data_IF_800371672061
#
_entry.id   IF_800371672061
#
_cell.length_a   1.000
_cell.length_b   1.000
_cell.length_c   1.000
_cell.angle_alpha   90.00
_cell.angle_beta   90.00
_cell.angle_gamma   90.00
#
_symmetry.space_group_name_H-M   'P 1'
#
loop_
_entity.id
_entity.type
_entity.pdbx_description
1 polymer ?
#
# COMPACT_ATOMS: atom_id res chain seq x y z
N UNK A 1 4.66 -4.49 -24.51
CA UNK A 1 5.55 -5.51 -23.72
C UNK A 1 6.35 -4.26 -22.56
N UNK A 2 6.49 -4.47 -21.44
CA UNK A 2 7.27 -3.15 -20.67
C UNK A 2 8.19 -2.94 -20.18
N UNK A 3 9.11 -4.49 -19.79
CA UNK A 3 10.22 -4.08 -19.16
C UNK A 3 11.46 -5.47 -20.22
N UNK A 4 12.74 -4.95 -19.79
CA UNK A 4 13.76 -5.58 -20.21
C UNK A 4 14.87 -5.84 -18.85
N UNK A 5 15.28 -6.71 -18.79
CA UNK A 5 16.27 -7.05 -17.58
C UNK A 5 17.37 -7.84 -18.44
N UNK A 6 18.76 -6.83 -17.67
CA UNK A 6 20.12 -7.68 -18.64
C UNK A 6 20.66 -7.92 -17.10
N UNK A 7 21.54 -9.24 -17.13
CA UNK A 7 22.68 -9.38 -16.03
C UNK A 7 23.90 -8.94 -16.42
N UNK A 8 24.53 -7.88 -15.09
CA UNK A 8 26.13 -8.53 -15.37
C UNK A 8 27.11 -9.25 -14.09
N UNK A 9 28.38 -10.05 -14.94
CA UNK A 9 29.35 -10.14 -13.78
C UNK A 9 29.72 -10.05 -12.45
N UNK A 10 29.84 -8.26 -13.13
CA UNK A 10 30.44 -7.21 -12.51
C UNK A 10 29.74 -6.17 -12.57
N UNK A 11 29.34 -5.58 -11.53
CA UNK A 11 28.53 -3.98 -11.52
C UNK A 11 29.58 -2.69 -12.51
N UNK A 12 30.71 -3.27 -13.31
CA UNK A 12 31.05 -2.39 -14.46
C UNK A 12 30.08 -1.95 -15.31
N UNK A 13 30.87 -0.05 -15.43
CA UNK A 13 29.41 0.07 -16.54
C UNK A 13 29.83 -0.83 -18.24
N UNK A 14 30.68 -1.16 -18.49
CA UNK A 14 30.98 -1.58 -20.09
C UNK A 14 30.60 -3.25 -19.65
N UNK A 15 30.32 -3.68 -18.19
CA UNK A 15 30.88 -5.38 -18.35
C UNK A 15 29.49 -5.90 -19.57
N UNK A 16 29.95 -7.26 -19.61
CA UNK A 16 29.48 -7.80 -20.52
C UNK A 16 28.47 -8.59 -20.19
N UNK A 17 26.85 -7.93 -20.77
CA UNK A 17 25.69 -7.98 -20.19
C UNK A 17 25.15 -9.60 -20.87
N UNK A 18 24.24 -10.17 -20.03
CA UNK A 18 23.58 -11.12 -20.44
C UNK A 18 21.93 -10.60 -20.31
N UNK A 19 21.21 -10.85 -21.44
CA UNK A 19 20.11 -10.36 -21.48
C UNK A 19 18.92 -11.79 -20.47
N UNK A 20 18.71 -11.28 -19.66
CA UNK A 20 17.49 -12.49 -18.61
C UNK A 20 16.35 -12.56 -19.16
N UNK A 21 15.34 -11.16 -19.41
CA UNK A 21 14.43 -11.04 -19.37
C UNK A 21 14.03 -10.02 -21.07
N UNK A 22 13.56 -10.82 -22.08
CA UNK A 22 13.04 -9.45 -23.12
C UNK A 22 12.08 -10.52 -23.73
N UNK A 23 10.50 -10.31 -24.01
CA UNK A 23 9.96 -11.37 -24.25
C UNK A 23 9.75 -11.28 -25.93
N UNK A 24 10.14 -9.51 -26.43
CA UNK A 24 10.91 -9.53 -28.31
C UNK A 24 11.91 -10.65 -28.76
N UNK A 25 13.37 -10.49 -27.38
CA UNK A 25 14.25 -11.68 -28.07
C UNK A 25 13.55 -12.99 -27.12
N UNK A 26 12.66 -13.41 -27.58
CA UNK A 26 12.06 -14.58 -26.73
C UNK A 26 12.66 -14.80 -25.54
N UNK A 27 13.37 -14.52 -24.81
CA UNK A 27 14.28 -14.65 -23.34
C UNK A 27 12.97 -14.70 -22.27
N UNK A 28 12.62 -15.40 -21.62
CA UNK A 28 11.91 -15.27 -20.57
C UNK A 28 12.25 -15.81 -19.51
N UNK A 29 11.90 -15.90 -18.33
CA UNK A 29 12.11 -16.24 -16.57
C UNK A 29 10.99 -17.20 -16.14
N UNK A 30 10.55 -17.71 -15.25
CA UNK A 30 9.42 -18.05 -14.57
C UNK A 30 8.41 -16.72 -14.24
N UNK A 31 9.38 -16.53 -13.54
CA UNK A 31 9.25 -14.87 -12.64
C UNK A 31 10.01 -13.61 -12.61
N UNK A 32 9.38 -12.91 -12.18
CA UNK A 32 9.72 -12.01 -12.27
C UNK A 32 8.80 -10.17 -10.96
N UNK A 33 9.18 -9.83 -10.25
CA UNK A 33 8.55 -9.60 -8.83
C UNK A 33 9.23 -8.29 -8.82
N UNK A 34 9.28 -6.98 -8.96
CA UNK A 34 10.02 -5.93 -9.05
C UNK A 34 9.10 -5.17 -7.81
N UNK A 35 9.72 -4.56 -6.61
CA UNK A 35 9.07 -4.06 -5.64
C UNK A 35 10.21 -2.34 -5.59
N UNK A 36 9.62 -1.64 -5.82
CA UNK A 36 10.20 0.01 -6.15
C UNK A 36 9.54 0.22 -4.81
N UNK A 37 10.40 0.95 -3.77
CA UNK A 37 10.04 1.78 -2.87
C UNK A 37 10.45 2.84 -2.05
N UNK A 38 9.85 3.80 -1.69
CA UNK A 38 10.27 4.93 -0.89
C UNK A 38 11.04 4.79 0.45
N UNK A 39 12.33 5.54 0.70
CA UNK A 39 13.12 5.43 2.07
C UNK A 39 13.53 3.63 2.53
N UNK A 40 13.06 3.05 1.73
CA UNK A 40 13.72 2.13 1.85
C UNK A 40 14.19 1.21 0.78
N UNK A 41 15.02 -0.30 1.02
CA UNK A 41 15.54 -0.70 -0.06
C UNK A 41 14.98 -1.64 -1.24
N UNK A 42 14.62 -1.07 -2.54
CA UNK A 42 13.88 -2.13 -2.94
C UNK A 42 14.20 -2.98 -3.71
N UNK A 43 13.68 -3.98 -4.15
CA UNK A 43 14.30 -5.38 -4.44
C UNK A 43 13.61 -6.02 -5.56
N UNK A 44 14.33 -6.83 -6.29
CA UNK A 44 14.17 -7.84 -7.67
C UNK A 44 13.87 -9.09 -7.33
N UNK A 45 13.23 -9.91 -7.37
CA UNK A 45 12.79 -11.20 -7.37
C UNK A 45 12.98 -11.91 -8.82
N UNK A 46 13.52 -12.71 -8.86
CA UNK A 46 13.46 -13.79 -10.50
C UNK A 46 13.82 -15.11 -10.15
N UNK A 47 12.74 -15.81 -10.73
CA UNK A 47 12.82 -17.18 -10.94
C UNK A 47 13.39 -17.63 -11.97
N UNK A 48 14.59 -18.61 -12.33
CA UNK A 48 14.66 -19.24 -13.34
C UNK A 48 14.86 -20.48 -13.62
N UNK A 49 15.13 -20.94 -14.75
CA UNK A 49 15.26 -22.42 -14.98
C UNK A 49 16.91 -22.78 -15.57
N UNK A 50 17.06 -24.18 -15.67
CA UNK A 50 18.21 -24.29 -16.38
C UNK A 50 18.39 -23.94 -17.62
N UNK A 51 17.38 -22.99 -18.47
CA UNK A 51 17.97 -22.40 -19.86
C UNK A 51 18.01 -21.30 -19.70
N UNK A 52 17.62 -20.95 -18.64
CA UNK A 52 18.32 -19.14 -18.88
C UNK A 52 19.77 -18.94 -18.14
N UNK A 53 20.67 -18.28 -18.87
CA UNK A 53 21.93 -18.15 -18.69
C UNK A 53 22.32 -17.66 -17.36
N UNK A 54 21.32 -17.11 -16.07
CA UNK A 54 21.78 -16.54 -14.87
C UNK A 54 22.00 -18.12 -14.29
N UNK A 55 20.88 -19.12 -14.43
CA UNK A 55 21.24 -20.62 -13.79
C UNK A 55 22.66 -20.86 -13.40
N UNK A 56 22.99 -21.12 -12.44
CA UNK A 56 24.23 -21.56 -11.81
C UNK A 56 25.09 -20.11 -11.79
N UNK A 57 25.18 -19.20 -11.83
CA UNK A 57 26.11 -18.44 -12.56
C UNK A 57 25.90 -17.17 -12.22
N UNK A 58 24.92 -17.13 -10.61
CA UNK A 58 24.45 -15.75 -9.69
C UNK A 58 25.47 -15.93 -8.58
N UNK A 59 26.13 -14.87 -8.70
CA UNK A 59 27.19 -14.57 -7.23
C UNK A 59 27.08 -13.73 -6.62
N UNK A 60 25.83 -14.21 -5.27
CA UNK A 60 25.81 -12.91 -4.36
C UNK A 60 27.16 -12.17 -4.16
N UNK A 61 26.31 -10.35 -3.79
CA UNK A 61 27.52 -9.23 -3.56
C UNK A 61 28.26 -8.70 -5.14
N UNK A 62 28.03 -9.58 -6.48
CA UNK A 62 28.79 -9.45 -7.64
C UNK A 62 28.19 -9.21 -8.63
N UNK A 63 26.76 -10.12 -8.83
CA UNK A 63 25.85 -9.98 -10.30
C UNK A 63 25.42 -8.89 -9.96
N UNK A 64 25.04 -8.05 -10.85
CA UNK A 64 24.40 -7.25 -11.34
C UNK A 64 23.12 -7.24 -11.99
N UNK A 65 21.90 -6.42 -12.00
CA UNK A 65 21.07 -6.05 -12.68
C UNK A 65 20.78 -4.58 -13.02
N UNK A 66 20.37 -4.37 -14.53
CA UNK A 66 19.42 -3.12 -14.93
C UNK A 66 18.17 -4.10 -15.26
N UNK A 67 17.10 -3.01 -14.40
CA UNK A 67 16.10 -3.42 -15.37
C UNK A 67 15.08 -1.95 -16.03
N UNK A 68 14.71 -1.79 -17.08
CA UNK A 68 14.96 -0.97 -17.95
C UNK A 68 13.15 -1.22 -18.42
N UNK A 69 12.61 0.09 -18.35
CA UNK A 69 11.16 0.30 -18.37
C UNK A 69 11.15 1.02 -20.34
N UNK A 70 10.90 -0.03 -20.92
CA UNK A 70 10.68 0.53 -22.30
C UNK A 70 9.48 1.05 -23.05
N UNK A 71 8.67 0.86 -21.88
CA UNK A 71 7.36 2.06 -22.69
C UNK A 71 8.10 2.97 -22.38
N UNK A 72 8.94 3.70 -21.70
CA UNK A 72 8.98 5.09 -21.26
C UNK A 72 10.38 5.28 -21.58
N UNK A 73 10.99 5.47 -22.88
CA UNK A 73 11.75 5.77 -22.86
C UNK A 73 13.15 5.19 -22.86
N UNK A 74 13.00 3.49 -22.85
CA UNK A 74 14.09 2.88 -21.79
C UNK A 74 14.77 2.98 -20.68
N UNK A 75 13.74 4.20 -19.76
CA UNK A 75 14.28 4.01 -18.29
C UNK A 75 14.70 3.47 -17.75
N UNK A 76 15.82 3.77 -16.73
CA UNK A 76 16.51 2.79 -16.00
C UNK A 76 15.51 3.29 -14.77
N UNK A 77 14.12 1.82 -14.30
CA UNK A 77 13.83 1.94 -13.05
C UNK A 77 14.51 1.02 -11.97
N UNK A 78 15.35 0.32 -11.77
CA UNK A 78 15.64 -0.83 -11.37
C UNK A 78 17.83 -0.88 -11.42
N UNK A 79 18.49 -0.77 -10.72
CA UNK A 79 19.62 -0.65 -10.55
C UNK A 79 20.22 -2.09 -9.03
N UNK A 80 20.67 -3.07 -9.06
CA UNK A 80 21.04 -4.19 -7.76
C UNK A 80 22.23 -4.66 -8.25
N UNK A 81 22.63 -5.61 -7.41
CA UNK A 81 23.09 -6.73 -6.59
C UNK A 81 22.20 -7.81 -6.17
N UNK A 82 23.12 -9.01 -6.48
CA UNK A 82 22.35 -10.19 -5.97
C UNK A 82 22.87 -10.49 -4.95
N UNK A 83 21.92 -10.74 -3.93
CA UNK A 83 22.15 -10.91 -2.30
C UNK A 83 21.58 -11.98 -1.86
N UNK A 84 20.66 -13.26 -2.21
CA UNK A 84 20.50 -14.21 -2.08
C UNK A 84 20.15 -15.02 -3.68
N UNK A 85 20.46 -16.75 -3.87
CA UNK A 85 20.38 -17.72 -4.57
C UNK A 85 19.61 -18.60 -3.91
N UNK A 86 18.24 -19.27 -3.95
CA UNK A 86 17.79 -20.05 -3.46
C UNK A 86 17.77 -21.10 -5.12
N UNK A 87 17.52 -22.45 -4.37
CA UNK A 87 17.43 -23.65 -5.18
C UNK A 87 16.01 -24.46 -5.08
N UNK A 88 15.49 -24.57 -6.24
CA UNK A 88 13.89 -25.30 -5.69
C UNK A 88 13.85 -26.26 -6.91
N UNK A 89 12.97 -27.25 -6.26
CA UNK A 89 12.31 -28.57 -7.22
C UNK A 89 10.90 -27.96 -6.75
N UNK A 90 10.29 -27.78 -8.11
CA UNK A 90 8.53 -27.51 -8.06
C UNK A 90 7.98 -28.72 -8.13
N UNK A 91 7.14 -29.05 -7.87
CA UNK A 91 5.54 -29.80 -7.57
C UNK A 91 5.76 -30.78 -9.36
N UNK A 92 5.49 -29.95 -10.44
CA UNK A 92 6.09 -30.56 -11.51
C UNK A 92 7.17 -31.04 -11.64
N UNK A 93 8.43 -30.83 -11.04
CA UNK A 93 9.82 -31.50 -10.99
C UNK A 93 10.86 -31.02 -11.41
N UNK A 94 10.25 -29.55 -11.54
CA UNK A 94 10.83 -28.93 -12.94
C UNK A 94 12.11 -27.68 -11.57
N UNK A 95 13.16 -27.86 -11.83
CA UNK A 95 14.18 -27.43 -10.80
C UNK A 95 14.41 -25.82 -11.20
N UNK A 96 14.17 -25.12 -10.35
CA UNK A 96 14.35 -23.29 -10.99
C UNK A 96 15.49 -22.78 -9.77
N UNK A 97 15.89 -21.75 -9.96
CA UNK A 97 16.50 -20.88 -8.92
C UNK A 97 15.45 -19.88 -8.45
N UNK A 98 15.49 -18.64 -7.25
CA UNK A 98 15.43 -18.06 -6.83
C UNK A 98 16.65 -16.78 -6.48
N UNK A 99 16.42 -15.74 -7.51
CA UNK A 99 17.82 -14.49 -7.22
C UNK A 99 16.97 -13.79 -6.78
N UNK A 100 17.45 -12.98 -5.33
CA UNK A 100 16.85 -12.03 -4.85
C UNK A 100 18.06 -10.53 -5.08
N UNK A 101 17.76 -9.32 -5.56
CA UNK A 101 18.27 -8.52 -6.03
C UNK A 101 18.09 -7.53 -4.68
N UNK A 102 18.65 -6.92 -3.96
CA UNK A 102 18.75 -5.33 -3.43
C UNK A 102 19.34 -4.26 -4.65
N UNK A 103 18.30 -3.23 -4.35
CA UNK A 103 18.72 -2.15 -5.13
C UNK A 103 19.93 -1.21 -4.74
N UNK A 104 20.79 -0.16 -5.05
CA UNK A 104 21.66 0.80 -4.97
C UNK A 104 22.08 1.63 -3.39
N UNK A 105 20.60 1.57 -2.99
CA UNK A 105 20.74 2.22 -1.80
C UNK A 105 21.55 0.94 -0.71
N UNK A 106 20.91 -0.26 -0.81
CA UNK A 106 21.39 -1.49 -0.18
C UNK A 106 22.92 -1.07 0.20
N UNK A 107 23.67 -0.48 -0.61
CA UNK A 107 25.21 -0.59 -0.47
C UNK A 107 25.40 -0.49 0.68
N UNK A 108 25.32 0.52 1.22
CA UNK A 108 25.53 2.05 2.64
C UNK A 108 24.87 1.04 3.47
N UNK A 109 24.43 -0.47 3.44
CA UNK A 109 24.57 -1.64 4.54
C UNK A 109 26.13 -1.82 4.83
N UNK A 110 26.82 -1.93 3.77
CA UNK A 110 28.15 -2.85 3.62
C UNK A 110 29.14 -1.96 4.32
N UNK A 111 29.20 -0.70 5.07
CA UNK A 111 29.72 0.21 5.79
C UNK A 111 29.13 0.31 7.22
N UNK A 112 29.95 0.48 8.13
CA UNK A 112 29.27 0.95 9.68
C UNK A 112 29.49 2.12 10.02
N UNK A 113 28.77 3.32 9.95
CA UNK A 113 28.92 4.33 11.10
C UNK A 113 29.36 4.84 12.38
N UNK A 114 30.27 5.38 12.78
CA UNK A 114 30.55 4.99 13.60
C UNK A 114 30.97 6.98 14.68
N UNK A 115 30.90 7.20 15.69
CA UNK A 115 31.83 8.34 16.31
C UNK A 115 33.25 8.87 16.13
N UNK A 116 33.35 9.47 15.53
CA UNK A 116 34.53 10.27 15.30
C UNK A 116 34.73 10.09 13.51
N UNK A 117 33.92 9.65 13.10
CA UNK A 117 34.17 9.80 11.76
C UNK A 117 34.60 11.52 10.86
N UNK A 118 35.34 11.38 9.92
CA UNK A 118 35.92 12.75 9.50
C UNK A 118 34.36 13.32 8.92
N UNK A 119 34.36 14.79 9.74
CA UNK A 119 33.13 15.61 9.22
C UNK A 119 32.26 15.32 10.22
N UNK A 120 32.38 15.00 11.02
CA UNK A 120 31.35 14.37 12.09
C UNK A 120 31.78 15.14 13.61
N UNK A 121 32.79 16.03 13.65
CA UNK A 121 33.05 16.74 14.63
C UNK A 121 32.43 18.12 14.95
N UNK A 122 31.10 18.20 14.43
CA UNK A 122 31.03 19.23 14.55
C UNK A 122 29.35 19.74 14.20
N UNK A 123 27.88 20.47 14.36
CA UNK A 123 27.06 20.26 13.79
C UNK A 123 26.87 20.25 12.54
N UNK A 124 26.34 19.22 11.49
CA UNK A 124 25.91 19.54 9.91
C UNK A 124 24.91 20.02 9.68
N UNK A 125 24.58 20.52 8.20
CA UNK A 125 23.42 20.35 7.47
C UNK A 125 23.29 18.95 7.18
N UNK A 126 21.80 18.82 6.85
CA UNK A 126 21.31 17.38 5.84
C UNK A 126 22.16 17.23 4.46
N UNK A 127 22.23 18.13 3.99
CA UNK A 127 23.61 17.71 2.80
C UNK A 127 25.05 17.75 3.14
N UNK A 128 25.22 18.17 4.21
CA UNK A 128 26.66 17.93 4.80
C UNK A 128 26.91 16.82 5.58
N UNK A 129 25.88 16.41 6.26
CA UNK A 129 25.62 14.44 6.40
C UNK A 129 25.66 13.76 5.95
N UNK A 130 24.69 14.40 4.64
CA UNK A 130 24.81 13.17 3.56
C UNK A 130 25.83 12.90 2.83
N UNK A 131 26.56 13.89 2.54
CA UNK A 131 28.11 13.69 2.04
C UNK A 131 29.17 13.48 2.20
N UNK A 132 29.18 13.47 4.01
CA UNK A 132 29.97 13.33 4.54
C UNK A 132 30.25 11.35 5.05
N UNK A 133 28.83 11.22 5.10
CA UNK A 133 28.79 9.73 5.42
C UNK A 133 28.44 8.77 4.30
N UNK A 134 28.11 9.33 2.84
CA UNK A 134 28.18 8.47 1.89
C UNK A 134 29.91 8.70 1.27
N UNK A 135 30.73 9.93 1.43
CA UNK A 135 31.44 9.93 1.15
C UNK A 135 32.64 8.95 2.06
N UNK A 136 32.47 9.02 2.94
CA UNK A 136 33.21 7.67 3.59
C UNK A 136 32.54 6.20 3.21
N UNK A 137 31.58 6.03 3.10
CA UNK A 137 31.22 4.88 2.35
C UNK A 137 32.14 4.73 0.95
N UNK A 138 32.09 5.85 0.16
CA UNK A 138 32.46 5.72 -1.31
C UNK A 138 34.15 5.44 -1.24
N UNK A 139 34.88 5.88 0.27
CA UNK A 139 36.40 5.67 0.70
C UNK A 139 36.80 4.77 1.31
N UNK A 140 36.04 4.02 1.77
CA UNK A 140 36.34 2.89 2.99
C UNK A 140 36.72 1.60 2.30
N UNK A 141 37.96 1.09 2.60
CA UNK A 141 38.36 -0.23 1.80
C UNK A 141 37.89 -1.38 2.22
N UNK A 142 37.77 -2.19 0.80
CA UNK A 142 36.84 -3.37 0.95
C UNK A 142 35.59 -3.24 0.60
N UNK A 143 35.19 -2.02 0.44
CA UNK A 143 33.51 -1.92 -0.29
C UNK A 143 33.75 -2.70 -1.69
N UNK A 144 33.01 -3.43 -2.24
CA UNK A 144 32.94 -4.09 -3.33
C UNK A 144 32.34 -3.14 -4.67
N UNK A 145 31.40 -2.16 -3.99
CA UNK A 145 30.94 -1.21 -4.95
C UNK A 145 32.09 -0.23 -5.69
N UNK A 146 33.44 0.18 -5.08
CA UNK A 146 34.60 0.47 -5.65
C UNK A 146 35.39 -0.51 -6.92
N UNK A 147 35.19 -1.90 -7.01
CA UNK A 147 35.36 -2.54 -7.96
C UNK A 147 34.48 -2.41 -8.67
N UNK A 148 33.20 -2.68 -8.79
CA UNK A 148 32.15 -2.11 -9.42
C UNK A 148 31.83 -1.06 -10.03
N UNK A 149 32.56 -0.11 -9.59
CA UNK A 149 32.36 1.18 -10.43
C UNK A 149 31.37 1.93 -10.34
N UNK A 150 30.38 1.78 -8.71
CA UNK A 150 29.16 2.39 -8.23
C UNK A 150 29.45 3.40 -7.39
N UNK A 151 29.22 4.38 -7.25
CA UNK A 151 29.74 5.09 -6.29
C UNK A 151 28.59 6.01 -6.03
N UNK A 152 28.31 6.69 -4.49
CA UNK A 152 27.37 7.83 -4.44
C UNK A 152 28.03 9.06 -4.65
N UNK A 153 27.39 10.08 -5.55
CA UNK A 153 28.04 11.72 -6.03
C UNK A 153 28.32 12.69 -4.90
N UNK A 154 29.18 13.23 -5.27
CA UNK A 154 29.55 14.58 -4.20
C UNK A 154 28.48 15.39 -4.60
N UNK A 155 27.95 15.44 -5.99
CA UNK A 155 26.47 16.31 -5.71
C UNK A 155 25.52 15.65 -5.43
N UNK A 156 25.54 16.34 -4.19
CA UNK A 156 23.63 15.73 -3.97
C UNK A 156 22.34 15.96 -4.57
N UNK A 157 21.29 15.92 -4.66
CA UNK A 157 20.17 16.58 -5.26
C UNK A 157 19.46 17.55 -4.53
N UNK A 158 18.16 17.61 -4.96
CA UNK A 158 17.60 18.65 -3.71
C UNK A 158 17.64 18.18 -2.42
N UNK A 159 18.13 18.98 -1.52
CA UNK A 159 18.14 18.74 -0.09
C UNK A 159 17.59 19.60 0.49
N UNK A 160 16.67 19.65 1.42
CA UNK A 160 15.90 20.65 1.59
C UNK A 160 16.55 20.45 3.78
N UNK A 161 17.76 21.59 3.61
CA UNK A 161 18.25 21.74 4.95
C UNK A 161 17.29 22.24 6.14
N UNK A 162 16.06 22.65 5.87
CA UNK A 162 14.99 23.44 6.81
C UNK A 162 14.55 22.63 7.68
N UNK A 163 14.34 21.41 7.24
CA UNK A 163 13.82 20.49 8.09
C UNK A 163 14.97 20.00 9.51
N UNK A 164 16.09 20.72 9.83
CA UNK A 164 16.74 20.71 10.66
C UNK A 164 16.15 22.18 11.29
N UNK A 165 15.70 22.33 12.54
CA UNK A 165 14.91 23.49 13.05
C UNK A 165 15.91 23.97 14.14
N UNK A 166 16.97 23.39 14.31
CA UNK A 166 18.08 24.14 15.72
C UNK A 166 18.98 25.19 14.47
N UNK A 167 19.92 26.00 15.27
CA UNK A 167 20.62 27.06 14.33
C UNK A 167 21.29 26.97 12.95
N UNK A 168 21.17 28.00 12.33
CA UNK A 168 21.46 27.35 10.89
C UNK A 168 21.22 26.40 10.07
N UNK A 169 20.24 25.35 10.72
CA UNK A 169 19.81 24.38 9.70
C UNK A 169 20.58 23.46 9.96
N UNK A 170 21.42 23.22 11.19
CA UNK A 170 22.65 21.97 11.69
C UNK A 170 21.74 21.38 12.67
N UNK A 171 21.99 20.34 12.97
CA UNK A 171 22.24 19.03 13.85
C UNK A 171 23.34 18.33 14.21
N UNK A 172 23.24 18.07 15.25
CA UNK A 172 24.28 17.08 16.00
C UNK A 172 23.99 15.40 15.52
N UNK A 173 24.51 14.90 14.74
CA UNK A 173 24.13 13.62 14.17
C UNK A 173 24.31 12.89 15.15
N UNK A 174 23.95 11.57 15.69
CA UNK A 174 24.01 10.89 16.10
C UNK A 174 24.98 9.10 15.90
N UNK A 175 25.62 8.22 16.39
CA UNK A 175 26.07 7.31 15.99
C UNK A 175 26.36 6.23 16.70
N UNK A 176 25.44 4.70 16.52
CA UNK A 176 25.38 3.96 17.48
C UNK A 176 26.21 2.66 16.58
N UNK A 177 26.85 2.66 15.95
CA UNK A 177 28.10 1.77 15.25
C UNK A 177 26.98 0.55 14.37
N UNK A 178 25.68 1.39 13.76
CA UNK A 178 25.13 1.26 12.74
C UNK A 178 25.63 1.00 11.70
N UNK A 179 25.38 0.24 10.31
CA UNK A 179 25.60 0.75 8.93
C UNK A 179 25.43 1.72 8.37
N UNK A 180 25.60 2.57 7.39
CA UNK A 180 25.18 3.67 7.19
C UNK A 180 23.74 4.01 6.90
N UNK A 181 22.73 3.23 5.94
CA UNK A 181 21.82 3.40 5.73
C UNK A 181 20.90 3.36 6.96
N UNK A 182 21.30 2.17 7.95
CA UNK A 182 20.33 2.33 9.25
C UNK A 182 20.40 3.77 10.22
N UNK A 183 21.24 4.12 9.65
CA UNK A 183 22.16 5.82 10.66
C UNK A 183 21.59 6.61 10.31
N UNK A 184 21.69 6.46 8.41
CA UNK A 184 20.92 8.14 7.87
C UNK A 184 19.36 7.56 8.45
N UNK A 185 18.45 6.26 7.72
CA UNK A 185 17.30 6.20 8.56
C UNK A 185 17.20 6.92 9.61
N UNK A 186 17.97 6.59 10.93
CA UNK A 186 17.39 6.81 11.94
C UNK A 186 17.20 8.18 12.32
N UNK A 187 18.28 9.04 11.56
CA UNK A 187 18.35 10.09 11.85
C UNK A 187 17.73 10.86 10.83
N UNK A 188 17.66 10.86 9.90
CA UNK A 188 16.42 12.33 9.17
C UNK A 188 15.45 10.95 8.39
N UNK A 189 14.97 9.66 8.23
CA UNK A 189 13.73 9.29 8.18
C UNK A 189 12.72 9.29 9.38
N UNK A 190 13.17 8.79 10.30
CA UNK A 190 12.23 8.75 11.67
C UNK A 190 12.55 9.53 12.37
N UNK A 191 13.59 10.82 12.52
CA UNK A 191 13.51 11.83 13.39
C UNK A 191 12.75 13.05 12.59
N UNK A 192 13.22 13.16 11.26
CA UNK A 192 12.95 14.94 10.63
C UNK A 192 11.58 14.59 9.72
N UNK A 193 11.26 12.86 9.25
CA UNK A 193 10.23 13.04 8.58
C UNK A 193 10.95 13.33 7.02
N UNK A 194 10.47 12.82 6.05
CA UNK A 194 10.95 13.09 4.66
C UNK A 194 10.83 12.45 3.84
N UNK A 195 11.44 12.20 2.14
CA UNK A 195 11.54 11.13 1.64
C UNK A 195 12.78 11.59 0.41
N UNK A 196 13.79 10.27 0.60
CA UNK A 196 14.93 10.43 -0.28
C UNK A 196 14.06 10.53 -1.82
N UNK A 197 15.37 10.94 -2.63
CA UNK A 197 14.71 10.72 -4.00
C UNK A 197 16.21 9.75 -4.16
N UNK A 198 16.16 9.12 -5.63
CA UNK A 198 17.94 8.30 -5.51
C UNK A 198 17.22 8.57 -7.21
N UNK A 199 18.56 8.79 -7.72
CA UNK A 199 19.19 9.21 -9.12
C UNK A 199 20.38 8.07 -9.33
N UNK A 200 20.13 6.78 -10.55
CA UNK A 200 21.15 6.39 -10.88
C UNK A 200 21.61 6.76 -11.77
N UNK A 201 22.99 7.77 -12.26
CA UNK A 201 23.29 8.01 -13.88
C UNK A 201 24.51 7.36 -14.15
N UNK A 202 24.59 6.72 -15.47
CA UNK A 202 25.90 6.51 -15.55
C UNK A 202 26.91 7.62 -16.09
N UNK A 203 28.09 7.27 -15.83
CA UNK A 203 29.14 8.52 -16.32
C UNK A 203 29.93 7.47 -17.09
N UNK A 204 29.40 7.97 -18.43
CA UNK A 204 29.78 6.80 -19.73
C UNK A 204 31.80 6.99 -19.45
N UNK A 205 32.53 8.16 -20.00
CA UNK A 205 33.83 8.87 -19.92
C UNK A 205 33.95 7.91 -18.60
N UNK A 206 34.09 7.81 -17.41
CA UNK A 206 34.30 7.18 -16.31
C UNK A 206 33.96 5.79 -15.98
N UNK A 207 33.50 5.02 -17.35
CA UNK A 207 32.69 4.02 -17.08
C UNK A 207 32.13 3.42 -15.79
N UNK A 208 31.49 4.56 -15.32
CA UNK A 208 30.79 4.41 -13.56
C UNK A 208 29.63 4.66 -13.63
N UNK A 209 28.61 4.32 -12.50
CA UNK A 209 27.63 4.99 -12.01
C UNK A 209 27.63 5.58 -11.05
N UNK A 210 27.25 6.90 -11.24
CA UNK A 210 26.90 7.41 -9.67
C UNK A 210 25.56 7.89 -9.11
N UNK A 211 25.17 7.27 -7.91
CA UNK A 211 23.94 7.27 -7.59
C UNK A 211 24.17 9.20 -6.96
N UNK A 212 22.73 9.88 -7.43
CA UNK A 212 22.78 11.22 -6.38
C UNK A 212 21.35 10.65 -5.72
N UNK A 213 21.55 11.34 -4.65
CA UNK A 213 20.59 11.15 -3.32
C UNK A 213 20.17 12.86 -3.49
N UNK A 214 18.49 12.96 -3.38
CA UNK A 214 18.07 13.80 -2.57
C UNK A 214 17.05 14.01 -1.66
N UNK A 215 16.51 14.60 -1.02
CA UNK A 215 15.91 14.07 0.70
C UNK A 215 15.18 15.66 0.80
N UNK A 216 13.74 15.36 1.01
CA UNK A 216 12.83 16.76 1.00
C UNK A 216 12.09 15.95 2.13
N UNK A 217 10.80 16.92 2.40
CA UNK A 217 8.96 16.93 2.94
C UNK A 217 8.46 17.50 1.69
N UNK A 218 9.07 17.29 0.54
CA UNK A 218 7.64 17.25 -0.43
C UNK A 218 7.87 16.38 -1.67
N UNK A 219 6.65 15.93 -2.65
CA UNK A 219 6.92 14.98 -3.42
C UNK A 219 7.79 15.60 -4.64
N UNK A 220 8.13 14.21 -5.18
CA UNK A 220 9.22 14.21 -5.97
C UNK A 220 7.94 15.04 -7.38
N UNK A 221 6.66 14.51 -7.43
CA UNK A 221 5.74 15.47 -8.35
C UNK A 221 4.30 15.01 -7.26
N UNK A 222 2.98 15.93 -8.37
CA UNK A 222 1.71 15.97 -8.41
C UNK A 222 1.41 16.02 -9.22
N UNK A 223 0.46 14.43 -9.49
CA UNK A 223 -0.45 14.57 -10.75
C UNK A 223 -2.21 14.60 -10.92
N UNK A 224 -2.55 15.58 -10.37
CA UNK A 224 -4.25 15.75 -10.27
C UNK A 224 -5.05 15.17 -11.44
N UNK A 225 -4.01 15.28 -12.87
CA UNK A 225 -4.74 15.01 -14.03
C UNK A 225 -4.50 13.37 -14.24
N UNK A 226 -3.95 12.48 -13.53
CA UNK A 226 -3.04 10.99 -13.59
C UNK A 226 -4.24 10.47 -12.63
N UNK A 227 -5.67 10.34 -12.86
CA UNK A 227 -6.58 9.92 -11.92
C UNK A 227 -6.61 8.41 -11.81
N UNK A 228 -6.26 7.57 -10.54
CA UNK A 228 -6.63 6.46 -10.13
C UNK A 228 -8.34 6.03 -9.72
N UNK A 229 -8.78 5.47 -10.45
CA UNK A 229 -10.44 5.51 -10.49
C UNK A 229 -11.11 4.30 -10.88
N UNK A 230 -12.15 4.10 -9.97
CA UNK A 230 -12.85 3.07 -9.94
C UNK A 230 -13.64 2.70 -11.53
N UNK A 231 -13.70 1.70 -12.06
CA UNK A 231 -14.39 1.48 -13.33
C UNK A 231 -13.40 1.83 -14.33
N UNK A 232 -12.34 2.25 -14.29
CA UNK A 232 -11.27 2.55 -14.92
C UNK A 232 -10.24 2.12 -15.36
N UNK A 233 -9.42 2.09 -14.51
CA UNK A 233 -8.14 1.88 -14.34
C UNK A 233 -8.04 0.91 -12.53
N UNK A 234 -8.66 0.84 -11.90
CA UNK A 234 -8.38 0.46 -10.27
C UNK A 234 -9.40 -1.16 -10.38
N UNK A 235 -8.39 -1.74 -10.47
CA UNK A 235 -8.73 -3.20 -10.30
C UNK A 235 -9.26 -3.53 -9.12
N UNK A 236 -8.81 -3.09 -8.00
CA UNK A 236 -9.26 -3.43 -6.62
C UNK A 236 -8.65 -2.11 -5.80
N UNK A 237 -9.09 -1.69 -4.50
CA UNK A 237 -8.66 -0.57 -3.36
C UNK A 237 -9.23 -0.94 -2.31
N UNK A 238 -8.53 -0.98 -1.26
CA UNK A 238 -8.63 -1.03 0.14
C UNK A 238 -7.79 -0.14 0.92
N UNK A 239 -9.22 0.04 2.15
CA UNK A 239 -8.52 1.48 3.15
C UNK A 239 -8.95 0.47 4.13
N UNK A 240 -7.94 0.26 5.55
CA UNK A 240 -8.14 -0.32 6.91
C UNK A 240 -7.87 1.20 7.53
N UNK A 241 -8.82 0.99 8.40
CA UNK A 241 -8.57 2.31 9.60
C UNK A 241 -8.00 1.81 10.92
N UNK A 242 -6.96 2.33 11.20
CA UNK A 242 -6.28 1.76 12.78
C UNK A 242 -6.63 2.83 13.81
N UNK A 243 -7.76 3.10 14.60
CA UNK A 243 -8.06 3.60 15.72
C UNK A 243 -7.02 3.39 17.01
N UNK A 244 -6.49 2.15 17.05
CA UNK A 244 -5.58 1.56 18.37
C UNK A 244 -4.50 2.51 18.79
N UNK A 245 -4.30 4.07 18.30
CA UNK A 245 -3.24 4.56 18.70
C UNK A 245 -4.47 5.87 19.13
N UNK A 246 -5.59 6.01 19.07
CA UNK A 246 -6.33 7.19 19.72
C UNK A 246 -6.13 6.93 21.51
N UNK A 247 -6.01 8.17 21.74
CA UNK A 247 -6.21 8.76 23.38
C UNK A 247 -7.32 9.46 23.46
N UNK A 248 -8.27 9.19 24.85
CA UNK A 248 -9.37 9.81 24.61
C UNK A 248 -9.20 10.27 26.28
N UNK A 249 -8.22 10.18 27.01
CA UNK A 249 -7.55 10.63 28.14
C UNK A 249 -6.27 10.48 28.32
N UNK A 250 -5.64 11.35 28.11
CA UNK A 250 -4.47 11.97 28.24
C UNK A 250 -3.83 12.38 29.84
N UNK A 251 -3.10 11.21 30.07
CA UNK A 251 -2.19 11.33 31.55
C UNK A 251 -0.75 12.40 31.03
N UNK A 252 -1.00 13.64 31.02
CA UNK A 252 0.75 14.25 30.69
C UNK A 252 1.87 14.03 31.90
N UNK A 253 2.78 13.85 31.20
CA UNK A 253 4.39 13.42 31.88
C UNK A 253 5.10 14.17 31.75
N UNK A 254 5.21 14.70 32.80
CA UNK A 254 6.86 16.14 32.35
C UNK A 254 8.05 15.43 32.94
N UNK A 255 9.13 16.26 32.61
CA UNK A 255 10.33 16.02 33.64
C UNK A 255 10.51 15.34 34.47
N UNK A 256 11.66 14.38 34.47
CA UNK A 256 11.96 13.24 35.75
C UNK A 256 11.98 14.47 37.31
N UNK A 257 11.42 13.70 37.93
CA UNK A 257 11.73 14.57 39.34
C UNK A 257 13.20 13.88 39.79
N UNK A 258 14.26 14.62 39.83
CA UNK A 258 15.43 13.79 40.18
C UNK A 258 15.55 14.03 41.93
N UNK A 259 14.74 12.81 42.26
CA UNK A 259 14.86 12.22 43.82
C UNK A 259 15.67 10.66 44.37
N UNK A 260 16.14 11.25 45.16
CA UNK A 260 17.50 9.66 44.93
C UNK A 260 16.27 8.57 45.78
N UNK A 261 15.40 8.02 44.91
CA UNK A 261 14.75 7.17 45.16
C UNK A 261 15.04 6.07 43.85
N UNK A 262 14.63 4.60 43.60
CA UNK A 262 14.90 3.85 42.86
C UNK A 262 13.36 3.99 41.70
N UNK A 263 12.64 4.76 42.50
CA UNK A 263 11.43 4.99 41.46
C UNK A 263 11.93 6.30 40.78
N UNK A 264 12.01 6.10 39.47
CA UNK A 264 12.37 7.48 38.40
C UNK A 264 10.64 8.26 38.44
N UNK A 265 10.02 9.19 39.44
CA UNK A 265 8.72 10.25 39.21
C UNK A 265 8.86 11.05 38.29
N UNK A 266 7.67 11.30 37.79
CA UNK A 266 7.95 12.71 37.07
C UNK A 266 6.82 13.83 37.25
N UNK A 267 7.05 14.69 36.89
CA UNK A 267 6.16 16.13 37.32
C UNK A 267 4.62 15.82 36.41
N UNK A 268 3.55 15.64 37.02
CA UNK A 268 2.16 15.39 36.70
C UNK A 268 1.13 16.74 36.51
N UNK A 269 -0.13 16.61 36.88
CA UNK A 269 -1.22 17.64 36.28
C UNK A 269 -1.13 18.26 37.99
N UNK A 270 -0.89 16.89 38.99
CA UNK A 270 -1.37 17.12 40.63
C UNK A 270 0.08 16.76 41.49
N UNK A 271 1.00 17.26 40.73
CA UNK A 271 2.20 17.95 41.02
C UNK A 271 2.16 18.85 42.20
N UNK A 272 2.24 18.69 43.50
CA UNK A 272 2.56 19.77 44.64
C UNK A 272 0.88 19.96 45.25
N UNK A 273 -0.30 18.86 44.79
CA UNK A 273 -1.64 19.04 45.47
C UNK A 273 -1.74 17.49 46.67
N UNK A 274 -2.19 18.05 47.61
CA UNK A 274 -2.73 17.27 48.48
C UNK A 274 -3.79 16.56 48.48
N UNK A 275 -4.09 15.56 48.63
CA UNK A 275 -5.47 14.74 48.25
C UNK A 275 -6.38 14.89 46.81
N UNK A 276 -5.18 14.65 45.77
CA UNK A 276 -5.59 14.82 44.27
C UNK A 276 -6.29 13.15 44.30
N UNK A 277 -7.51 13.21 43.09
CA UNK A 277 -8.41 11.99 42.70
C UNK A 277 -7.68 11.74 41.35
N UNK A 278 -8.05 10.63 41.02
CA UNK A 278 -7.19 10.15 39.88
C UNK A 278 -7.68 10.56 38.22
N UNK A 279 -8.83 11.25 38.72
CA UNK A 279 -9.66 12.21 37.60
C UNK A 279 -8.52 13.59 37.58
N UNK A 280 -8.13 13.91 38.42
CA UNK A 280 -7.14 15.34 38.55
C UNK A 280 -5.95 15.31 37.79
N UNK A 281 -6.02 13.74 37.30
CA UNK A 281 -4.49 13.14 36.51
C UNK A 281 -4.20 13.50 34.87
N UNK A 282 -5.65 13.80 34.47
CA UNK A 282 -5.42 13.54 33.11
C UNK A 282 -6.37 14.41 32.22
N UNK A 283 -6.30 14.83 31.31
CA UNK A 283 -7.04 15.75 30.47
C UNK A 283 -8.03 14.99 29.78
N UNK A 284 -9.20 15.01 29.26
CA UNK A 284 -9.83 14.47 28.34
C UNK A 284 -10.62 15.13 26.91
N UNK A 285 -11.31 14.29 26.21
CA UNK A 285 -12.08 15.00 25.44
C UNK A 285 -13.27 13.66 25.42
N UNK A 286 -14.39 15.00 25.37
CA UNK A 286 -15.69 14.68 25.47
C UNK A 286 -16.12 13.99 24.27
N UNK A 287 -15.74 14.36 22.80
CA UNK A 287 -16.00 14.25 21.66
C UNK A 287 -15.67 12.39 21.26
N UNK A 288 -14.52 12.84 21.89
CA UNK A 288 -13.67 11.53 21.73
C UNK A 288 -13.90 10.03 22.42
N UNK A 289 -13.76 10.06 23.48
CA UNK A 289 -15.02 9.68 24.38
C UNK A 289 -16.11 9.06 24.42
N UNK A 290 -16.87 10.07 24.00
CA UNK A 290 -17.89 9.87 22.95
C UNK A 290 -18.40 8.76 21.40
N UNK A 291 -17.07 8.62 20.50
CA UNK A 291 -17.04 8.26 19.58
C UNK A 291 -15.83 7.08 19.97
N UNK A 292 -15.24 6.72 20.96
CA UNK A 292 -13.76 5.60 20.52
C UNK A 292 -14.66 4.90 22.27
N UNK A 293 -15.18 5.62 23.53
CA UNK A 293 -14.87 4.99 24.32
C UNK A 293 -14.22 5.88 25.02
N UNK A 294 -13.55 5.21 26.62
CA UNK A 294 -12.29 5.80 27.65
C UNK A 294 -11.15 4.74 27.20
N UNK A 295 -10.09 5.12 27.12
CA UNK A 295 -9.00 4.97 25.96
C UNK A 295 -7.73 5.84 26.62
N UNK A 296 -7.07 5.45 27.79
CA UNK A 296 -6.12 6.44 28.46
C UNK A 296 -4.77 6.19 27.72
N UNK A 297 -4.24 7.23 27.55
CA UNK A 297 -2.60 6.88 27.19
C UNK A 297 -1.71 8.08 27.76
N UNK A 298 -0.42 8.50 27.51
CA UNK A 298 0.60 8.79 28.30
C UNK A 298 1.73 9.83 27.08
N UNK A 299 1.85 11.16 27.20
CA UNK A 299 2.87 11.60 26.38
C UNK A 299 3.54 12.02 27.58
N UNK A 300 4.91 12.34 27.28
CA UNK A 300 6.29 13.06 27.75
C UNK A 300 6.38 14.37 27.34
N UNK A 301 6.91 15.10 28.06
CA UNK A 301 7.58 16.28 27.61
C UNK A 301 8.74 16.70 29.22
N UNK A 302 9.81 16.39 28.15
CA UNK A 302 10.70 16.12 29.38
C UNK A 302 11.19 17.59 29.90
N UNK A 303 11.26 18.30 29.23
CA UNK A 303 11.59 19.77 29.66
C UNK A 303 10.85 20.45 30.70
N UNK A 304 9.58 20.38 30.99
CA UNK A 304 8.69 20.51 31.67
C UNK A 304 8.02 20.46 33.17
N UNK A 305 8.28 21.10 34.18
CA UNK A 305 7.73 20.75 35.22
C UNK A 305 6.62 21.46 35.84
N UNK A 306 6.02 22.43 35.51
CA UNK A 306 4.85 23.39 35.92
C UNK A 306 3.51 22.32 35.33
N UNK A 307 2.84 21.92 35.97
CA UNK A 307 1.72 21.44 36.29
C UNK A 307 0.72 21.68 35.50
N UNK A 308 0.45 23.10 35.02
CA UNK A 308 -0.59 24.03 34.32
C UNK A 308 -0.17 24.05 33.04
N UNK A 309 1.30 24.16 32.26
CA UNK A 309 1.54 24.20 31.36
C UNK A 309 1.65 22.77 30.55
N UNK A 310 1.69 21.63 31.74
CA UNK A 310 1.84 20.53 31.03
C UNK A 310 0.21 20.03 30.40
N UNK A 311 -1.14 20.29 31.47
CA UNK A 311 -2.63 20.71 31.06
C UNK A 311 -2.42 21.55 30.02
N UNK A 312 -1.90 22.25 29.25
CA UNK A 312 -1.90 23.32 28.19
C UNK A 312 -1.76 22.26 27.24
N UNK A 313 -0.70 22.08 27.29
CA UNK A 313 0.22 20.95 26.51
C UNK A 313 -0.57 19.78 26.53
N UNK A 314 -1.31 19.17 27.23
CA UNK A 314 -1.81 18.09 27.07
C UNK A 314 -2.86 18.32 26.22
N UNK A 315 -4.28 19.14 26.46
CA UNK A 315 -5.36 19.71 25.72
C UNK A 315 -5.17 20.33 24.52
N UNK A 316 -4.13 20.58 23.95
CA UNK A 316 -3.38 20.85 22.84
C UNK A 316 -3.28 19.73 21.85
N UNK A 317 -2.33 18.61 22.36
CA UNK A 317 -2.09 17.22 21.98
C UNK A 317 -3.10 16.67 21.60
N UNK A 318 -4.13 16.84 22.87
CA UNK A 318 -5.45 16.01 22.67
C UNK A 318 -6.40 16.97 21.58
N UNK A 319 -6.41 17.50 21.41
CA UNK A 319 -7.00 18.58 20.28
C UNK A 319 -6.72 17.87 18.89
N UNK A 320 -5.50 18.17 18.61
CA UNK A 320 -4.34 17.71 17.26
C UNK A 320 -4.46 16.86 17.53
N UNK A 321 -4.88 15.29 18.02
CA UNK A 321 -4.67 13.71 17.87
C UNK A 321 -5.09 13.41 16.68
N UNK A 322 -4.32 12.43 15.95
CA UNK A 322 -4.85 11.87 14.99
C UNK A 322 -5.36 10.41 15.16
N UNK A 323 -6.37 10.74 15.18
CA UNK A 323 -7.44 9.78 14.99
C UNK A 323 -7.70 8.55 14.32
N UNK A 324 -6.94 8.48 13.17
CA UNK A 324 -7.69 6.78 12.18
C UNK A 324 -5.62 7.07 11.49
N UNK A 325 -5.36 5.70 11.54
CA UNK A 325 -4.28 5.90 10.47
C UNK A 325 -5.38 4.45 9.27
N UNK A 326 -4.83 5.30 8.03
CA UNK A 326 -5.09 4.64 6.82
C UNK A 326 -4.75 4.04 6.47
N UNK A 327 -4.49 2.78 6.33
CA UNK A 327 -3.64 1.96 5.26
C UNK A 327 -4.33 1.27 4.42
N UNK A 328 -3.59 1.91 3.01
CA UNK A 328 -3.93 1.50 1.94
C UNK A 328 -3.56 0.96 0.56
N UNK A 329 -4.31 0.05 0.04
CA UNK A 329 -3.65 -0.55 -0.95
C UNK A 329 -4.26 -0.65 -2.65
N UNK A 330 -3.90 0.02 -3.15
CA UNK A 330 -4.30 -0.29 -4.57
C UNK A 330 -3.89 -0.94 -5.65
N UNK A 331 -5.01 -1.92 -6.55
CA UNK A 331 -4.38 -2.95 -7.92
C UNK A 331 -5.21 -1.92 -8.84
N UNK A 332 -3.99 -1.69 -9.74
CA UNK A 332 -4.33 -0.82 -11.09
C UNK A 332 -3.54 -1.38 -11.91
N UNK A 333 -4.28 -0.74 -12.99
CA UNK A 333 -3.22 -0.81 -14.70
C UNK A 333 -2.14 0.13 -15.06
N UNK A 334 -1.54 0.16 -15.41
CA UNK A 334 -0.47 0.09 -16.26
C UNK A 334 -0.42 0.76 -17.45
N UNK A 335 -0.12 1.72 -18.20
CA UNK A 335 -0.56 1.37 -19.97
C UNK A 335 1.00 2.02 -20.29
N UNK A 336 1.08 2.10 -21.84
CA UNK A 336 2.30 2.70 -22.41
C UNK A 336 2.40 4.37 -22.08
N UNK A 337 1.33 4.71 -21.93
CA UNK A 337 1.40 6.46 -21.34
C UNK A 337 0.80 6.69 -19.78
N UNK A 338 0.61 5.86 -19.59
CA UNK A 338 0.66 5.86 -17.80
C UNK A 338 1.33 4.97 -16.84
N UNK A 339 2.27 5.35 -16.49
CA UNK A 339 3.35 5.02 -14.82
C UNK A 339 3.08 5.99 -14.36
N UNK A 340 3.25 4.98 -12.88
CA UNK A 340 2.76 5.25 -11.73
C UNK A 340 4.36 5.78 -10.98
N UNK A 341 5.03 6.13 -10.24
CA UNK A 341 5.88 6.42 -9.52
C UNK A 341 6.50 6.20 -8.07
N UNK A 342 6.79 5.47 -7.23
CA UNK A 342 7.11 5.63 -5.86
C UNK A 342 7.33 7.08 -4.93
N UNK A 343 7.18 8.02 -4.24
CA UNK A 343 7.09 9.02 -3.92
C UNK A 343 6.23 9.97 -4.71
N UNK A 344 5.16 9.88 -5.66
CA UNK A 344 4.82 10.78 -6.73
C UNK A 344 3.38 10.17 -5.94
N UNK A 345 2.36 11.40 -6.33
CA UNK A 345 1.23 11.70 -5.76
C UNK A 345 -0.03 11.52 -6.89
N UNK A 346 -1.02 11.17 -6.80
CA UNK A 346 -2.06 10.67 -7.91
C UNK A 346 -3.09 11.06 -7.30
N UNK A 347 -4.29 11.12 -8.29
CA UNK A 347 -5.23 11.38 -7.65
C UNK A 347 -6.37 10.31 -7.56
N UNK A 348 -6.35 9.81 -6.44
CA UNK A 348 -7.75 8.69 -6.10
C UNK A 348 -9.16 8.78 -6.20
N UNK A 349 -9.89 8.09 -6.86
CA UNK A 349 -11.51 8.77 -7.29
C UNK A 349 -11.86 7.24 -6.68
N UNK A 350 -12.90 7.08 -6.10
CA UNK A 350 -12.93 5.92 -5.73
C UNK A 350 -14.09 6.43 -4.61
N UNK A 351 -15.04 7.74 -4.58
CA UNK A 351 -16.08 7.63 -3.43
C UNK A 351 -17.42 6.60 -3.14
N UNK A 352 -16.89 5.28 -3.28
CA UNK A 352 -17.40 3.76 -2.51
C UNK A 352 -16.93 3.75 -1.45
N UNK A 353 -15.80 4.46 -1.59
CA UNK A 353 -14.51 3.75 -0.73
C UNK A 353 -13.87 4.32 0.46
N UNK A 354 -13.39 5.85 -0.28
CA UNK A 354 -13.24 7.63 0.64
C UNK A 354 -13.35 8.73 -0.35
N UNK A 355 -13.07 9.51 0.36
CA UNK A 355 -12.90 11.01 -0.38
C UNK A 355 -11.90 10.71 -1.43
N UNK A 356 -12.18 11.42 -2.43
CA UNK A 356 -11.37 11.50 -3.45
C UNK A 356 -10.36 13.00 -3.18
N UNK A 357 -8.71 11.77 -3.43
CA UNK A 357 -7.98 12.91 -2.90
C UNK A 357 -6.59 12.95 -3.20
N UNK A 358 -5.62 13.49 -3.29
CA UNK A 358 -4.46 12.69 -3.54
C UNK A 358 -3.36 11.97 -2.63
N UNK A 359 -3.30 10.73 -3.17
CA UNK A 359 -2.50 9.96 -2.47
C UNK A 359 -1.31 9.88 -2.86
N UNK A 360 -0.56 9.72 -2.04
CA UNK A 360 1.52 9.31 -2.30
C UNK A 360 1.25 8.18 -2.87
N UNK A 361 2.08 7.74 -3.29
CA UNK A 361 2.41 5.97 -3.41
C UNK A 361 3.74 6.36 -3.11
N UNK A 362 4.00 4.68 -2.00
CA UNK A 362 5.47 4.27 -1.00
C UNK A 362 5.82 3.93 -1.72
N UNK A 363 5.38 2.55 -2.02
CA UNK A 363 5.79 0.88 -2.83
C UNK A 363 4.96 0.97 -3.77
N UNK A 364 5.51 0.46 -5.27
CA UNK A 364 5.06 -0.12 -6.20
C UNK A 364 5.29 -1.57 -6.37
N UNK A 365 4.83 -2.50 -6.65
CA UNK A 365 5.26 -3.98 -6.36
C UNK A 365 4.54 -4.56 -8.31
N UNK A 366 5.29 -4.58 -9.27
CA UNK A 366 5.30 -5.12 -10.79
C UNK A 366 5.51 -6.68 -10.77
N UNK A 367 5.10 -7.47 -11.27
CA UNK A 367 4.89 -8.72 -12.16
C UNK A 367 5.94 -8.39 -13.30
N UNK A 368 6.88 -8.45 -13.57
CA UNK A 368 7.50 -7.65 -15.17
C UNK A 368 7.30 -9.08 -15.87
N UNK A 369 6.53 -10.15 -15.63
CA UNK A 369 6.11 -10.92 -16.66
C UNK A 369 4.72 -10.92 -17.16
N UNK A 370 3.94 -10.11 -16.50
CA UNK A 370 2.71 -9.55 -16.39
C UNK A 370 2.44 -8.02 -16.34
N UNK A 371 2.75 -7.25 -16.74
CA UNK A 371 3.61 -5.86 -16.01
C UNK A 371 2.43 -4.86 -16.56
N UNK A 372 1.47 -5.02 -16.74
CA UNK A 372 0.27 -4.10 -16.58
C UNK A 372 -0.81 -4.09 -15.40
N UNK A 373 -0.40 -4.93 -14.65
CA UNK A 373 -1.26 -5.37 -13.40
C UNK A 373 -0.07 -5.17 -12.27
N UNK A 374 -0.24 -3.81 -11.78
CA UNK A 374 0.26 -3.77 -10.25
C UNK A 374 -0.16 -3.13 -9.49
N UNK A 375 0.65 -3.36 -8.44
CA UNK A 375 -0.16 -2.88 -6.72
C UNK A 375 0.72 -1.69 -6.16
N UNK A 376 0.13 -0.90 -6.20
CA UNK A 376 0.40 0.65 -5.14
C UNK A 376 0.28 0.16 -3.93
N UNK A 377 0.86 0.28 -2.91
CA UNK A 377 0.88 0.82 -1.75
C UNK A 377 1.02 2.21 -1.38
N UNK A 378 -0.12 2.60 -0.56
CA UNK A 378 -0.20 4.29 -0.73
C UNK A 378 0.66 4.83 0.96
N UNK A 379 0.86 6.11 0.88
CA UNK A 379 1.23 6.60 2.54
C UNK A 379 -0.13 6.46 3.17
N UNK A 380 0.10 6.03 4.38
CA UNK A 380 -0.88 5.74 5.76
C UNK A 380 -0.63 7.39 5.80
N UNK A 381 -2.41 7.76 5.12
CA UNK A 381 -3.12 9.01 5.84
C UNK A 381 -3.54 9.10 7.15
N UNK A 382 -3.53 10.20 7.76
CA UNK A 382 -4.04 10.24 8.76
C UNK A 382 -5.24 11.18 8.89
N UNK A 383 -6.19 10.92 9.77
CA UNK A 383 -7.25 11.63 9.86
C UNK A 383 -7.74 11.94 11.16
N UNK A 384 -8.07 13.61 11.23
CA UNK A 384 -8.85 13.74 12.30
C UNK A 384 -9.55 13.54 12.47
N UNK A 385 -10.37 13.79 13.78
CA UNK A 385 -11.82 13.35 14.48
C UNK A 385 -13.48 13.63 13.35
N UNK A 386 -13.09 15.07 12.97
CA UNK A 386 -13.97 15.88 12.18
C UNK A 386 -14.51 15.22 10.64
N UNK A 387 -13.04 14.73 10.07
CA UNK A 387 -13.36 13.63 8.68
C UNK A 387 -13.28 12.41 9.10
N UNK A 388 -12.98 11.50 10.11
CA UNK A 388 -13.74 10.50 10.64
C UNK A 388 -15.30 10.50 10.69
N UNK A 389 -15.73 11.43 11.38
CA UNK A 389 -16.67 11.53 11.73
C UNK A 389 -17.60 11.98 10.06
N UNK A 390 -17.19 12.67 9.13
CA UNK A 390 -17.70 13.04 7.98
C UNK A 390 -18.02 11.88 7.07
N UNK A 391 -16.94 10.89 7.02
CA UNK A 391 -16.86 9.96 6.48
C UNK A 391 -18.08 9.24 6.79
N UNK A 392 -18.17 8.78 8.23
CA UNK A 392 -18.85 7.99 8.45
C UNK A 392 -20.64 8.37 8.33
N UNK A 393 -20.35 9.38 8.59
CA UNK A 393 -21.83 9.91 7.74
C UNK A 393 -22.11 9.80 6.23
N UNK A 394 -21.39 9.96 5.69
CA UNK A 394 -21.33 9.02 4.26
C UNK A 394 -21.76 8.55 3.61
N UNK A 395 -21.26 7.12 4.87
CA UNK A 395 -21.04 6.12 4.54
C UNK A 395 -22.38 5.65 4.72
N UNK A 396 -22.87 6.04 6.10
CA UNK A 396 -24.50 5.87 6.48
C UNK A 396 -25.78 6.71 5.35
N UNK A 397 -25.40 7.35 5.07
CA UNK A 397 -26.27 8.33 4.02
C UNK A 397 -26.51 7.37 2.86
N UNK A 398 -25.22 7.18 2.03
CA UNK A 398 -25.13 6.04 1.34
C UNK A 398 -25.68 4.37 1.00
N UNK A 399 -26.33 3.76 2.56
CA UNK A 399 -26.27 2.72 3.24
C UNK A 399 -28.67 2.86 3.18
N UNK A 400 -28.15 3.97 3.80
CA UNK A 400 -29.85 4.50 3.60
C UNK A 400 -30.50 4.81 2.18
N UNK A 401 -30.00 5.11 1.49
CA UNK A 401 -29.86 5.44 -0.38
C UNK A 401 -30.27 3.55 -1.10
N UNK A 402 -29.31 2.97 -0.92
CA UNK A 402 -29.18 1.41 -0.96
C UNK A 402 -30.33 0.63 -0.49
N UNK A 403 -31.07 1.01 1.06
CA UNK A 403 -32.10 0.24 1.57
C UNK A 403 -33.64 0.87 0.52
N UNK A 404 -33.27 2.47 0.48
CA UNK A 404 -34.58 2.94 -0.15
C UNK A 404 -34.87 2.09 -1.42
N UNK A 405 -33.75 2.40 -2.25
CA UNK A 405 -33.45 1.85 -3.54
C UNK A 405 -34.42 0.35 -3.58
N UNK A 406 -33.87 -0.45 -2.41
CA UNK A 406 -34.03 -2.16 -2.98
C UNK A 406 -35.75 -2.39 -2.06
N UNK A 407 -35.56 -1.19 -0.90
CA UNK A 407 -37.40 -1.27 -0.68
C UNK A 407 -38.33 -1.02 -2.34
N UNK A 408 -37.79 -0.12 -3.04
CA UNK A 408 -38.41 0.20 -4.46
C UNK A 408 -38.08 -1.10 -5.25
N UNK A 409 -37.24 -1.49 -4.91
CA UNK A 409 -37.09 -2.70 -6.22
C UNK A 409 -37.83 -3.86 -5.64
N UNK A 410 -38.21 -4.14 -4.56
CA UNK A 410 -39.28 -5.08 -3.85
C UNK A 410 -40.52 -4.92 -4.17
N UNK A 411 -41.21 -3.52 -3.88
CA UNK A 411 -42.68 -3.57 -4.83
C UNK A 411 -42.77 -3.58 -6.20
N UNK A 412 -41.65 -3.31 -6.87
CA UNK A 412 -41.82 -3.85 -8.31
C UNK A 412 -41.61 -5.11 -8.74
N UNK A 413 -41.00 -5.80 -7.51
CA UNK A 413 -41.16 -6.98 -7.83
C UNK A 413 -42.60 -7.65 -7.86
N UNK A 414 -42.84 -7.10 -6.26
CA UNK A 414 -43.92 -7.49 -6.22
C UNK A 414 -45.21 -7.19 -7.05
N UNK A 415 -45.05 -6.55 -7.64
CA UNK A 415 -45.86 -5.64 -8.70
C UNK A 415 -46.16 -6.47 -10.16
N UNK A 416 -44.94 -6.83 -10.39
CA UNK A 416 -44.75 -8.42 -11.34
C UNK A 416 -45.40 -9.30 -11.42
N UNK A 417 -45.07 -9.66 -10.08
CA UNK A 417 -45.22 -10.94 -9.54
C UNK A 417 -47.20 -10.73 -9.80
N UNK A 418 -47.81 -9.90 -9.13
CA UNK A 418 -49.08 -10.08 -9.51
C UNK A 418 -49.53 -9.56 -10.98
N UNK A 419 -48.98 -9.09 -11.60
CA UNK A 419 -48.86 -8.79 -13.20
C UNK A 419 -49.43 -10.27 -13.71
N UNK A 420 -47.97 -10.91 -13.39
CA UNK A 420 -47.90 -12.46 -13.99
C UNK A 420 -49.19 -13.44 -13.50
N UNK A 421 -49.38 -13.23 -12.43
CA UNK A 421 -50.46 -14.09 -11.89
C UNK A 421 -51.42 -13.54 -12.62
N UNK A 422 -52.30 -12.56 -12.84
CA UNK A 422 -53.36 -11.99 -13.51
C UNK A 422 -53.56 -12.17 -14.84
N UNK A 423 -52.26 -12.09 -15.51
CA UNK A 423 -52.52 -12.84 -16.99
C UNK A 423 -52.04 -14.05 -17.07
N UNK A 424 -51.75 -15.03 -15.75
CA UNK A 424 -51.99 -16.23 -16.15
C UNK A 424 -53.25 -17.22 -16.13
N UNK A 425 -53.97 -16.22 -14.89
CA UNK A 425 -55.75 -16.22 -14.86
C UNK A 425 -56.12 -16.20 -16.05
N UNK A 426 -56.11 -14.89 -16.91
CA UNK A 426 -56.83 -14.63 -17.88
C UNK A 426 -56.39 -15.71 -19.36
N UNK A 427 -55.05 -16.73 -19.25
CA UNK A 427 -54.81 -17.12 -20.21
C UNK A 427 -55.61 -18.36 -19.91
N UNK A 428 -55.96 -18.86 -18.15
CA UNK A 428 -56.62 -20.37 -18.21
C UNK A 428 -57.92 -19.94 -18.71
N UNK A 429 -58.40 -18.33 -18.20
CA UNK A 429 -59.88 -18.19 -18.71
C UNK A 429 -60.20 -18.19 -19.94
N UNK A 430 -58.88 -17.83 -20.97
CA UNK A 430 -59.30 -18.04 -22.71
C UNK A 430 -58.78 -19.32 -23.05
N UNK A 431 -57.97 -20.13 -22.33
CA UNK A 431 -58.39 -21.72 -22.61
C UNK A 431 -59.31 -22.27 -22.07
N UNK A 432 -60.39 -22.27 -21.22
CA UNK A 432 -61.56 -22.59 -20.98
C UNK A 432 -62.82 -22.41 -21.91
N UNK A 433 -62.76 -20.83 -22.43
CA UNK A 433 -63.57 -20.73 -23.14
C UNK A 433 -63.30 -21.27 -24.90
N UNK A 434 -62.35 -21.89 -24.97
CA UNK A 434 -62.16 -22.47 -26.26
C UNK A 434 -62.98 -24.10 -26.41
N UNK A 435 -63.15 -24.83 -25.31
CA UNK A 435 -63.96 -25.80 -25.25
C UNK A 435 -65.21 -25.49 -26.04
N UNK A 436 -65.58 -25.79 -27.29
CA UNK A 436 -66.93 -26.22 -27.92
C UNK A 436 -66.96 -27.54 -27.65
N UNK A 437 -68.15 -27.99 -26.96
CA UNK A 437 -68.52 -28.75 -26.00
C UNK A 437 -68.90 -29.68 -27.93
N UNK A 438 -68.15 -30.87 -28.47
CA UNK A 438 -68.53 -31.73 -29.42
C UNK A 438 -69.71 -32.57 -28.77
N UNK A 439 -70.54 -32.44 -29.78
CA UNK A 439 -71.61 -33.11 -29.19
C UNK A 439 -71.35 -34.89 -29.03
N UNK A 440 -71.99 -35.49 -28.18
CA UNK A 440 -71.99 -36.55 -27.67
C UNK A 440 -73.25 -37.20 -27.03
N UNK A 441 -73.38 -38.79 -26.87
CA UNK A 441 -74.96 -39.00 -26.34
C UNK A 441 -74.77 -38.48 -24.86
N UNK A 442 -75.92 -38.17 -24.37
CA UNK A 442 -76.34 -37.25 -22.71
C UNK A 442 -77.01 -38.23 -22.06
N UNK A 443 -78.12 -38.83 -22.83
CA UNK A 443 -78.95 -39.99 -22.53
C UNK A 443 -78.83 -41.34 -22.89
N UNK A 444 -79.33 -42.32 -21.98
CA UNK A 444 -79.41 -43.73 -22.61
C UNK A 444 -80.39 -44.24 -23.76
N UNK A 445 -78.91 -44.71 -24.68
CA UNK A 445 -79.75 -45.62 -25.98
C UNK A 445 -80.18 -46.95 -25.41
N UNK A 446 -82.17 -46.91 -25.91
CA UNK A 446 -82.71 -47.99 -25.36
C UNK A 446 -82.39 -48.33 -23.82
N UNK A 447 -82.02 -47.57 -23.57
CA UNK A 447 -82.09 -48.12 -21.93
C UNK A 447 -80.46 -48.28 -21.65
N UNK A 448 -79.27 -48.34 -22.61
CA UNK A 448 -78.21 -48.32 -22.45
C UNK A 448 -77.43 -47.27 -21.85
N UNK A 449 -76.18 -47.60 -20.83
CA UNK A 449 -75.76 -46.17 -20.81
C UNK A 449 -74.36 -46.54 -20.95
N UNK A 450 -73.91 -47.53 -21.69
CA UNK A 450 -72.68 -47.48 -22.52
C UNK A 450 -71.95 -46.85 -23.16
N UNK A 451 -73.04 -45.88 -23.78
CA UNK A 451 -72.78 -44.93 -24.75
C UNK A 451 -72.02 -43.43 -24.25
N UNK A 452 -72.91 -43.32 -23.17
CA UNK A 452 -72.90 -42.16 -22.47
C UNK A 452 -71.59 -42.01 -21.45
N UNK A 453 -71.52 -43.61 -21.01
CA UNK A 453 -70.44 -43.83 -19.96
C UNK A 453 -68.93 -43.72 -20.66
N UNK A 454 -68.90 -44.29 -21.73
CA UNK A 454 -67.85 -44.11 -22.97
C UNK A 454 -67.30 -42.77 -23.48
N UNK A 455 -68.75 -41.89 -23.44
CA UNK A 455 -68.30 -40.61 -24.13
C UNK A 455 -68.09 -39.77 -22.91
N UNK A 456 -68.40 -39.99 -21.81
CA UNK A 456 -67.84 -38.90 -20.48
C UNK A 456 -66.35 -39.43 -20.31
N UNK A 457 -65.80 -40.66 -19.85
CA UNK A 457 -64.85 -41.08 -20.21
C UNK A 457 -63.55 -40.37 -20.85
N UNK A 458 -64.67 -40.71 -22.26
CA UNK A 458 -63.49 -39.52 -23.72
C UNK A 458 -63.18 -38.20 -23.12
N UNK A 459 -64.15 -37.52 -22.80
CA UNK A 459 -64.15 -36.47 -22.40
C UNK A 459 -63.03 -36.26 -20.68
N UNK A 460 -63.19 -37.19 -20.05
CA UNK A 460 -62.51 -36.84 -19.08
C UNK A 460 -60.76 -37.82 -19.23
N UNK A 461 -60.45 -38.42 -20.22
CA UNK A 461 -59.22 -38.70 -20.42
C UNK A 461 -58.91 -40.58 -19.48
N UNK A 462 -60.04 -41.00 -19.21
CA UNK A 462 -60.19 -42.38 -18.30
C UNK A 462 -60.46 -43.66 -19.13
N UNK A 463 -59.81 -44.47 -19.12
CA UNK A 463 -60.31 -46.06 -19.92
C UNK A 463 -61.17 -46.46 -19.03
N UNK A 464 -62.43 -47.01 -19.99
CA UNK A 464 -62.82 -47.93 -19.20
C UNK A 464 -63.11 -49.37 -19.35
N UNK A 465 -62.48 -50.51 -18.48
CA UNK A 465 -62.35 -51.77 -19.13
C UNK A 465 -63.53 -52.49 -18.87
N UNK A 466 -64.54 -53.02 -20.29
CA UNK A 466 -65.49 -53.93 -20.02
C UNK A 466 -65.27 -55.37 -19.36
N UNK A 467 -64.73 -55.11 -18.70
CA UNK A 467 -64.92 -56.26 -17.57
C UNK A 467 -65.88 -56.54 -16.60
#
# INVERSE_FOLDING_TARGET
MRYQIVAFKTGDYDAPSQLVYDPRANVHVQSATLNLKVNAIEDLTITVNKESGLYNRGEPFKTHVNVYNLGNSNELVFRGRLIKVSRKMTSSGEFVQELVFESVIGYLLDTIAFPGMPGFDKPLTIKEFLAAITGFHNTAKGVDNKAEKISFGNNMGAIDNNLETDEGGKHKYEFDYKNCWDTIKEQLIDRLGGYFTIQVRPVPDEKRYVIVMGYSKMTEADHPDSEIKIGVNMQSAGVSVDPTKVVTRLIPLGATIDDKSETKQRYMLWSGKDNYRFEDGFVKSDELEKTFGIIYGTQVWEQVKDPNELRRLGQEWLARQIIVVNNWEIETFETDVITYYPGHRYQFVNNELAVSQLLRVVEKEVDITSPNNITLKIENTQSTLTEYQLEELRMQGKVRELQTQSAKDQRRIDALLKQIQEMQRDSLVRQGSGQTVAGGPTEPVNGDWGPVIKHAARLMNVEIDDS
#
